data_IF_214430385257
#
_entry.id   IF_214430385257
#
_cell.length_a   1.000
_cell.length_b   1.000
_cell.length_c   1.000
_cell.angle_alpha   90.00
_cell.angle_beta   90.00
_cell.angle_gamma   90.00
#
_symmetry.space_group_name_H-M   'P 1'
#
loop_
_entity.id
_entity.type
_entity.pdbx_description
1 polymer ?
#
# COMPACT_ATOMS: atom_id res chain seq x y z
N UNK A 1 -34.31 55.65 -10.02
CA UNK A 1 -33.98 56.80 -9.64
C UNK A 1 -33.10 58.20 -10.05
N UNK A 2 -32.06 57.62 -9.42
CA UNK A 2 -30.76 58.44 -10.19
C UNK A 2 -30.80 58.98 -11.36
N UNK A 3 -31.11 57.91 -12.50
CA UNK A 3 -30.69 58.22 -13.94
C UNK A 3 -31.51 59.32 -14.39
N UNK A 4 -32.77 59.14 -13.43
CA UNK A 4 -33.97 60.77 -13.61
C UNK A 4 -33.52 61.89 -13.56
N UNK A 5 -32.61 62.04 -12.51
CA UNK A 5 -32.31 63.07 -11.81
C UNK A 5 -30.87 63.86 -13.03
N UNK A 6 -30.13 62.88 -12.97
CA UNK A 6 -29.30 63.19 -14.16
C UNK A 6 -29.55 63.40 -16.10
N UNK A 7 -30.61 63.06 -15.85
CA UNK A 7 -31.42 63.43 -17.01
C UNK A 7 -31.91 64.84 -16.97
N UNK A 8 -32.27 64.84 -15.97
CA UNK A 8 -33.32 66.05 -15.06
C UNK A 8 -31.58 67.44 -15.36
N UNK A 9 -30.83 66.80 -14.61
CA UNK A 9 -29.65 67.76 -14.44
C UNK A 9 -29.25 68.11 -15.87
N UNK A 10 -29.17 67.56 -16.83
CA UNK A 10 -28.26 67.50 -17.92
C UNK A 10 -29.43 68.34 -18.90
N UNK A 11 -30.60 68.23 -18.69
CA UNK A 11 -31.52 69.01 -19.22
C UNK A 11 -31.46 70.73 -18.92
N UNK A 12 -31.68 70.46 -17.67
CA UNK A 12 -31.18 71.87 -17.16
C UNK A 12 -30.29 72.84 -17.26
N UNK A 13 -29.12 71.84 -17.29
CA UNK A 13 -28.16 72.42 -17.52
C UNK A 13 -27.56 72.76 -19.05
N UNK A 14 -28.40 72.37 -19.87
CA UNK A 14 -28.87 72.49 -21.37
C UNK A 14 -29.30 73.84 -21.56
N UNK A 15 -30.49 74.00 -20.74
CA UNK A 15 -31.11 75.32 -20.83
C UNK A 15 -30.61 76.16 -19.72
N UNK A 16 -29.69 76.19 -18.95
CA UNK A 16 -29.25 76.90 -18.71
C UNK A 16 -27.64 77.50 -19.30
N UNK A 17 -27.21 76.36 -20.26
CA UNK A 17 -25.95 76.67 -20.61
C UNK A 17 -25.88 78.25 -21.75
N UNK A 18 -26.74 78.54 -22.78
CA UNK A 18 -26.89 79.87 -23.21
C UNK A 18 -26.96 81.07 -22.87
N UNK A 19 -27.40 80.81 -21.11
CA UNK A 19 -27.80 82.25 -20.02
C UNK A 19 -26.10 82.64 -19.73
N UNK A 20 -24.42 81.91 -19.86
CA UNK A 20 -23.98 82.07 -20.05
C UNK A 20 -22.76 82.30 -21.03
N UNK A 21 -23.07 82.15 -22.01
CA UNK A 21 -22.79 82.76 -23.56
C UNK A 21 -23.20 84.33 -23.67
N UNK A 22 -24.64 84.03 -23.29
CA UNK A 22 -24.79 85.74 -23.50
C UNK A 22 -24.62 86.56 -22.39
N UNK A 23 -24.35 86.07 -21.46
CA UNK A 23 -23.84 86.80 -20.52
C UNK A 23 -21.87 87.30 -20.65
N UNK A 24 -21.53 86.39 -21.29
CA UNK A 24 -20.70 86.57 -22.27
C UNK A 24 -20.13 87.46 -23.09
N UNK A 25 -21.05 87.23 -24.15
CA UNK A 25 -21.41 88.13 -25.30
C UNK A 25 -21.74 89.60 -24.75
N UNK A 26 -22.73 89.71 -23.76
CA UNK A 26 -22.97 91.14 -23.64
C UNK A 26 -21.90 92.15 -22.72
N UNK A 27 -21.33 91.37 -21.85
CA UNK A 27 -20.03 91.92 -21.11
C UNK A 27 -18.94 92.23 -22.34
N UNK A 28 -18.86 91.38 -23.50
CA UNK A 28 -17.49 91.43 -24.57
C UNK A 28 -18.07 93.13 -25.12
N UNK A 29 -19.37 92.69 -25.46
CA UNK A 29 -20.32 94.31 -26.07
C UNK A 29 -20.02 95.66 -25.54
N UNK A 30 -19.91 95.69 -23.99
CA UNK A 30 -19.93 96.51 -22.84
C UNK A 30 -18.71 96.86 -23.12
N UNK A 31 -18.10 96.28 -23.73
CA UNK A 31 -15.99 96.85 -23.40
C UNK A 31 -15.77 96.75 -21.86
N UNK A 32 -16.35 95.87 -21.12
CA UNK A 32 -15.92 96.04 -19.79
C UNK A 32 -14.72 94.92 -19.66
N UNK A 33 -13.74 95.58 -18.71
CA UNK A 33 -12.32 95.38 -18.63
C UNK A 33 -11.85 95.31 -17.50
N UNK A 34 -11.33 94.05 -16.98
CA UNK A 34 -11.47 93.55 -15.32
C UNK A 34 -9.81 93.51 -15.69
N UNK A 35 -8.95 93.43 -14.46
CA UNK A 35 -7.53 93.62 -14.58
C UNK A 35 -6.73 94.05 -15.64
N UNK A 36 -7.59 95.41 -16.46
CA UNK A 36 -6.61 95.50 -17.81
C UNK A 36 -6.51 94.73 -18.62
N UNK A 37 -7.28 93.70 -18.38
CA UNK A 37 -7.35 92.77 -20.05
C UNK A 37 -8.17 93.44 -21.11
N UNK A 38 -8.18 92.75 -22.97
CA UNK A 38 -8.90 93.44 -23.37
C UNK A 38 -10.15 92.72 -23.42
N UNK A 39 -11.33 93.29 -23.66
CA UNK A 39 -12.35 93.16 -23.40
C UNK A 39 -12.97 91.42 -24.28
N UNK A 40 -12.42 90.98 -25.47
CA UNK A 40 -12.58 89.99 -25.80
C UNK A 40 -11.86 88.86 -24.73
N UNK A 41 -10.94 89.44 -24.02
CA UNK A 41 -10.50 88.05 -23.29
C UNK A 41 -10.93 87.81 -21.79
N UNK A 42 -11.20 89.45 -21.60
CA UNK A 42 -12.07 89.05 -20.08
C UNK A 42 -13.48 88.63 -20.39
N UNK A 43 -14.62 88.37 -21.48
CA UNK A 43 -14.98 88.18 -21.77
C UNK A 43 -15.32 86.54 -21.54
N UNK A 44 -14.24 86.28 -22.01
CA UNK A 44 -14.16 84.53 -21.95
C UNK A 44 -13.97 83.90 -20.64
N UNK A 45 -12.92 84.62 -20.04
CA UNK A 45 -12.55 84.24 -18.50
C UNK A 45 -14.07 84.52 -17.74
N UNK A 46 -14.33 85.44 -18.18
CA UNK A 46 -16.34 85.53 -17.63
C UNK A 46 -17.47 84.29 -17.63
N UNK A 47 -16.70 83.81 -19.21
CA UNK A 47 -17.60 83.09 -19.57
C UNK A 47 -16.66 81.39 -18.35
N UNK A 48 -15.85 81.35 -18.84
CA UNK A 48 -15.13 80.29 -17.79
C UNK A 48 -15.90 80.28 -16.85
N UNK A 49 -15.61 81.47 -15.73
CA UNK A 49 -15.66 81.44 -14.59
C UNK A 49 -17.28 81.10 -14.07
N UNK A 50 -18.01 81.65 -15.31
CA UNK A 50 -19.95 81.68 -15.43
C UNK A 50 -19.69 80.11 -15.34
N UNK A 51 -19.27 79.11 -16.26
CA UNK A 51 -19.98 78.24 -16.79
C UNK A 51 -19.31 77.11 -15.18
N UNK A 52 -17.83 77.17 -14.85
CA UNK A 52 -17.14 76.94 -14.04
C UNK A 52 -18.72 76.89 -12.46
N UNK A 53 -19.08 77.86 -12.28
CA UNK A 53 -20.11 78.52 -10.97
C UNK A 53 -21.26 77.89 -11.38
N UNK A 54 -21.82 77.53 -12.89
CA UNK A 54 -22.76 76.85 -12.78
C UNK A 54 -22.67 74.98 -12.64
N UNK A 55 -21.48 75.00 -12.74
CA UNK A 55 -21.09 73.57 -12.89
C UNK A 55 -20.80 73.12 -11.33
N UNK A 56 -20.05 74.12 -10.64
CA UNK A 56 -20.10 74.15 -9.52
C UNK A 56 -21.34 73.93 -8.26
N UNK A 57 -22.56 74.50 -8.93
CA UNK A 57 -24.01 74.75 -8.23
C UNK A 57 -24.56 73.35 -8.55
N UNK A 58 -24.48 73.18 -9.87
CA UNK A 58 -24.79 71.59 -10.79
C UNK A 58 -24.38 70.57 -9.71
N UNK A 59 -23.32 70.36 -9.07
CA UNK A 59 -22.42 69.37 -8.78
C UNK A 59 -22.74 69.21 -7.32
N UNK A 60 -22.80 70.76 -6.24
CA UNK A 60 -23.26 70.83 -5.19
C UNK A 60 -24.63 70.47 -4.85
N UNK A 61 -25.43 70.81 -5.73
CA UNK A 61 -27.13 70.63 -5.31
C UNK A 61 -27.53 69.44 -6.50
N UNK A 62 -26.64 68.40 -7.24
CA UNK A 62 -26.64 66.79 -7.04
C UNK A 62 -26.10 66.59 -5.17
N UNK A 63 -24.70 66.79 -5.09
CA UNK A 63 -24.75 66.58 -3.76
C UNK A 63 -25.50 66.19 -2.47
N UNK A 64 -26.67 67.94 -2.27
CA UNK A 64 -27.39 68.15 -1.63
C UNK A 64 -28.78 67.34 -1.72
N UNK A 65 -29.23 66.83 -3.17
CA UNK A 65 -30.78 66.48 -3.34
C UNK A 65 -30.32 64.67 -3.24
N UNK A 66 -28.83 64.46 -4.09
CA UNK A 66 -28.81 62.71 -4.05
C UNK A 66 -28.29 62.20 -2.81
N UNK A 67 -28.52 61.75 -1.69
CA UNK A 67 -28.18 60.88 -0.53
C UNK A 67 -26.96 59.94 -1.03
N UNK A 68 -27.77 58.91 -2.62
CA UNK A 68 -26.96 57.98 -3.09
C UNK A 68 -25.37 58.61 -3.41
N UNK A 69 -25.71 59.59 -3.63
CA UNK A 69 -24.21 60.02 -4.57
C UNK A 69 -23.52 60.42 -3.51
N UNK A 70 -23.81 61.33 -2.29
CA UNK A 70 -23.06 61.48 -1.05
C UNK A 70 -22.62 60.34 -0.76
N UNK A 71 -22.85 59.74 -0.04
CA UNK A 71 -22.98 57.91 0.47
C UNK A 71 -21.81 57.47 -0.51
N UNK A 72 -22.13 57.45 -2.19
CA UNK A 72 -20.88 56.81 -2.56
C UNK A 72 -19.76 57.40 -2.72
N UNK A 73 -19.54 58.60 -2.93
CA UNK A 73 -18.32 59.30 -3.23
C UNK A 73 -17.16 59.78 -1.45
N UNK A 74 -18.67 59.81 -0.43
CA UNK A 74 -17.80 59.77 0.83
C UNK A 74 -17.50 58.70 2.07
N UNK A 75 -18.36 57.68 1.25
CA UNK A 75 -18.41 56.49 2.27
C UNK A 75 -18.10 55.66 1.47
N UNK A 76 -18.53 55.35 0.07
CA UNK A 76 -18.18 53.86 -0.06
C UNK A 76 -17.06 53.32 -0.93
N UNK A 77 -16.52 54.91 -1.42
CA UNK A 77 -15.22 54.50 -2.19
C UNK A 77 -14.38 54.83 -1.82
N UNK A 78 -14.09 55.00 -0.04
CA UNK A 78 -13.15 55.28 0.51
C UNK A 78 -13.27 53.90 1.14
N UNK A 79 -14.37 53.69 1.54
CA UNK A 79 -14.31 52.21 2.69
C UNK A 79 -14.00 51.03 1.64
N UNK A 80 -14.72 51.33 0.27
CA UNK A 80 -14.07 49.67 -0.92
C UNK A 80 -12.60 50.17 -0.90
N UNK A 81 -11.81 51.13 -0.46
CA UNK A 81 -10.32 50.94 -1.23
C UNK A 81 -9.66 50.70 0.70
N UNK A 82 -10.07 50.86 1.29
CA UNK A 82 -9.79 50.71 3.10
C UNK A 82 -9.61 49.15 2.97
N UNK A 83 -11.49 48.34 2.65
CA UNK A 83 -11.72 47.14 2.74
C UNK A 83 -10.73 45.73 1.67
N UNK A 84 -10.20 46.29 0.46
CA UNK A 84 -9.04 46.04 -0.35
C UNK A 84 -7.95 45.71 -0.04
N UNK A 85 -7.76 46.90 1.11
CA UNK A 85 -6.30 47.61 1.44
C UNK A 85 -5.85 46.25 2.88
N UNK A 86 -7.30 45.92 3.80
CA UNK A 86 -6.89 45.54 4.33
C UNK A 86 -7.13 43.89 3.98
N UNK A 87 -8.01 43.47 3.29
CA UNK A 87 -8.03 42.11 2.30
C UNK A 87 -6.43 41.68 1.88
N UNK A 88 -6.01 42.57 0.78
CA UNK A 88 -4.45 42.42 -0.01
C UNK A 88 -3.29 41.92 1.47
N UNK A 89 -3.67 43.15 2.56
CA UNK A 89 -2.86 43.09 4.14
C UNK A 89 -2.78 41.35 4.78
N UNK A 90 -3.87 40.81 4.34
CA UNK A 90 -4.55 39.34 4.76
C UNK A 90 -3.94 38.71 4.21
N UNK A 91 -4.50 38.63 3.08
CA UNK A 91 -3.94 38.07 1.97
C UNK A 91 -2.34 37.46 1.94
N UNK A 92 -1.06 38.17 2.20
CA UNK A 92 0.25 37.72 2.60
C UNK A 92 0.02 37.23 2.98
N UNK A 93 0.30 37.46 4.70
CA UNK A 93 0.48 36.37 5.94
C UNK A 93 -0.46 34.74 5.32
N UNK A 94 -1.49 34.96 5.19
CA UNK A 94 -2.57 33.37 4.20
C UNK A 94 -1.61 32.66 3.69
N UNK A 95 -1.23 33.48 2.60
CA UNK A 95 -0.20 32.74 1.29
C UNK A 95 1.13 32.36 2.25
N UNK A 96 1.71 33.03 2.62
CA UNK A 96 3.13 32.43 3.68
C UNK A 96 2.74 31.32 4.40
N UNK A 97 1.92 31.26 5.13
CA UNK A 97 1.19 30.28 6.18
C UNK A 97 1.12 29.18 5.45
N UNK A 98 -0.02 29.45 4.35
CA UNK A 98 -0.24 28.26 3.41
C UNK A 98 1.09 27.74 2.73
N UNK A 99 2.09 28.46 2.31
CA UNK A 99 3.23 27.75 1.79
C UNK A 99 4.30 27.10 3.02
N UNK A 100 3.73 27.46 4.19
CA UNK A 100 4.60 27.10 5.46
C UNK A 100 4.27 25.47 5.44
N UNK A 101 2.99 25.68 5.63
CA UNK A 101 2.13 24.11 5.78
C UNK A 101 2.52 23.52 4.88
N UNK A 102 2.19 24.09 3.44
CA UNK A 102 2.55 22.83 2.34
C UNK A 102 4.00 22.11 2.67
N UNK A 103 5.10 23.12 3.03
CA UNK A 103 6.23 22.46 2.58
C UNK A 103 6.39 21.60 4.27
N UNK A 104 6.00 22.07 5.80
CA UNK A 104 5.72 21.07 6.72
C UNK A 104 4.53 19.49 6.41
N UNK A 105 4.03 19.46 5.22
CA UNK A 105 3.29 18.46 5.12
C UNK A 105 4.28 17.57 4.56
N UNK A 106 5.09 18.31 3.28
CA UNK A 106 5.89 17.47 2.48
C UNK A 106 6.85 16.87 3.45
N UNK A 107 7.63 17.64 4.43
CA UNK A 107 8.50 17.17 5.25
C UNK A 107 7.92 16.07 5.96
N UNK A 108 6.90 16.06 6.08
CA UNK A 108 6.25 14.98 7.74
C UNK A 108 5.87 13.61 6.22
N UNK A 109 5.37 13.61 5.21
CA UNK A 109 5.15 12.63 3.78
C UNK A 109 6.80 12.11 3.87
N UNK A 110 7.64 12.81 3.56
CA UNK A 110 9.04 12.35 3.49
C UNK A 110 9.26 10.89 5.05
N UNK A 111 9.09 11.87 5.57
CA UNK A 111 9.77 11.60 6.97
C UNK A 111 8.89 9.70 7.23
N UNK A 112 7.56 10.04 7.14
CA UNK A 112 6.68 8.64 6.98
C UNK A 112 7.24 7.86 6.36
N UNK A 113 7.70 8.35 5.09
CA UNK A 113 7.96 6.96 4.16
C UNK A 113 9.48 6.55 4.10
N UNK A 114 10.36 7.51 4.67
CA UNK A 114 11.43 6.70 5.91
C UNK A 114 11.08 5.65 6.32
N UNK A 115 10.63 6.28 7.22
CA UNK A 115 9.67 5.28 8.36
C UNK A 115 9.23 3.98 7.90
N UNK A 116 8.53 4.24 7.12
CA UNK A 116 8.09 3.09 6.53
C UNK A 116 8.76 1.84 6.21
N UNK A 117 10.11 2.35 5.10
CA UNK A 117 11.37 1.81 4.96
C UNK A 117 12.21 1.27 5.80
N UNK A 118 12.28 2.08 6.63
CA UNK A 118 13.44 1.36 8.19
C UNK A 118 12.40 0.19 8.59
N UNK A 119 10.96 0.79 9.02
CA UNK A 119 10.13 -1.06 9.38
C UNK A 119 10.10 -1.86 8.47
N UNK A 120 10.11 -1.91 6.92
CA UNK A 120 10.36 -2.60 6.21
C UNK A 120 11.14 -3.47 6.24
N UNK A 121 12.56 -2.87 6.52
CA UNK A 121 13.98 -3.33 6.39
C UNK A 121 14.29 -4.42 7.75
N UNK A 122 13.77 -3.57 8.83
CA UNK A 122 13.47 -3.97 9.98
C UNK A 122 12.67 -5.62 10.32
N UNK A 123 11.82 -5.22 10.23
CA UNK A 123 10.99 -6.41 9.60
C UNK A 123 11.89 -7.72 8.53
N UNK A 124 12.02 -7.63 7.69
CA UNK A 124 12.99 -8.26 6.65
C UNK A 124 13.96 -8.97 7.47
N UNK A 125 14.70 -8.62 8.11
CA UNK A 125 16.26 -8.81 9.18
C UNK A 125 15.54 -9.57 10.31
N UNK A 126 14.23 -9.47 11.08
CA UNK A 126 14.11 -10.03 12.54
C UNK A 126 12.73 -11.23 11.71
N UNK A 127 12.77 -11.73 10.64
CA UNK A 127 11.32 -12.73 10.40
C UNK A 127 12.15 -14.58 11.01
N UNK A 128 11.34 -14.49 11.53
CA UNK A 128 11.77 -15.78 12.45
C UNK A 128 11.27 -17.22 11.86
N UNK A 129 9.79 -17.12 11.64
CA UNK A 129 9.11 -17.82 11.23
C UNK A 129 8.54 -17.12 9.74
N UNK A 130 8.14 -17.89 8.30
CA UNK A 130 7.79 -17.49 6.97
C UNK A 130 6.13 -18.15 7.10
N UNK A 131 5.56 -17.33 6.28
CA UNK A 131 3.83 -17.53 5.83
C UNK A 131 4.14 -19.45 5.29
N UNK A 132 3.71 -20.06 5.76
CA UNK A 132 3.43 -21.48 5.29
C UNK A 132 4.50 -22.54 5.81
N UNK A 133 5.47 -22.16 7.01
CA UNK A 133 6.17 -22.74 7.74
C UNK A 133 5.43 -23.91 8.36
N UNK A 134 5.86 -24.93 8.30
CA UNK A 134 5.27 -26.04 9.45
C UNK A 134 6.18 -25.67 10.37
N UNK A 135 5.16 -25.16 11.41
CA UNK A 135 5.56 -25.07 12.94
C UNK A 135 5.36 -26.43 13.91
N UNK A 136 4.43 -27.07 13.65
CA UNK A 136 4.37 -27.94 14.23
C UNK A 136 3.31 -29.56 13.90
N UNK A 137 3.77 -30.24 14.19
CA UNK A 137 3.31 -31.65 13.01
C UNK A 137 2.64 -32.80 14.37
N UNK A 138 1.59 -33.37 14.45
CA UNK A 138 1.08 -34.04 15.34
C UNK A 138 -0.30 -35.08 14.95
N UNK A 139 0.44 -36.23 15.94
CA UNK A 139 -0.69 -37.58 15.54
C UNK A 139 -1.74 -37.08 16.14
N UNK A 140 -3.12 -37.79 15.62
CA UNK A 140 -4.61 -37.24 15.87
C UNK A 140 -5.10 -38.40 15.66
N UNK A 141 -5.45 -39.53 16.81
CA UNK A 141 -5.65 -40.31 16.33
C UNK A 141 -7.33 -40.23 17.40
N UNK A 142 -8.29 -41.00 16.32
CA UNK A 142 -10.12 -40.99 16.83
C UNK A 142 -10.18 -41.71 18.26
N UNK A 143 -10.22 -40.99 19.34
CA UNK A 143 -10.59 -40.58 20.56
C UNK A 143 -11.68 -40.33 21.51
N UNK A 144 -12.45 -41.25 21.79
CA UNK A 144 -13.80 -40.38 22.91
C UNK A 144 -13.87 -39.39 23.11
N UNK A 145 -12.65 -38.69 23.59
CA UNK A 145 -12.68 -37.38 23.98
C UNK A 145 -11.18 -36.30 23.09
N UNK A 146 -12.10 -36.39 21.75
CA UNK A 146 -10.72 -36.22 20.51
C UNK A 146 -10.36 -34.23 20.82
N UNK A 147 -11.51 -33.50 21.87
CA UNK A 147 -11.29 -32.53 21.93
C UNK A 147 -10.34 -32.51 23.18
N UNK A 148 -9.95 -33.02 24.11
CA UNK A 148 -9.09 -32.91 25.18
C UNK A 148 -7.42 -32.92 24.16
N UNK A 149 -7.67 -33.85 23.61
CA UNK A 149 -6.64 -34.46 22.58
C UNK A 149 -5.96 -32.69 21.73
N UNK A 150 -6.67 -32.92 21.22
CA UNK A 150 -6.50 -31.46 20.21
C UNK A 150 -6.18 -30.30 21.69
N UNK A 151 -6.34 -30.20 22.48
CA UNK A 151 -6.48 -29.07 23.17
C UNK A 151 -4.95 -29.20 23.66
N UNK A 152 -4.15 -30.28 24.33
CA UNK A 152 -3.01 -30.94 24.42
C UNK A 152 -1.81 -30.46 23.51
N UNK A 153 -2.82 -31.10 22.06
CA UNK A 153 -1.96 -30.65 20.78
C UNK A 153 -1.69 -29.30 20.83
N UNK A 154 -2.71 -28.36 20.65
CA UNK A 154 -2.66 -27.03 20.63
C UNK A 154 -1.52 -26.19 21.44
N UNK A 155 -1.26 -26.91 23.11
CA UNK A 155 -1.05 -26.32 23.78
C UNK A 155 0.46 -26.59 23.67
N UNK A 156 1.03 -27.89 23.40
CA UNK A 156 2.08 -28.25 23.18
C UNK A 156 2.85 -27.39 21.67
N UNK A 157 2.12 -26.94 20.76
CA UNK A 157 2.63 -26.36 19.46
C UNK A 157 2.74 -24.64 19.76
N UNK A 158 1.84 -24.26 20.74
CA UNK A 158 2.42 -23.19 21.73
C UNK A 158 3.41 -22.96 22.27
N UNK A 159 3.44 -23.60 23.14
CA UNK A 159 5.03 -23.45 24.14
C UNK A 159 5.96 -24.04 22.69
N UNK A 160 5.72 -25.01 22.15
CA UNK A 160 7.00 -24.92 20.92
C UNK A 160 7.27 -23.13 20.07
N UNK A 161 6.02 -23.00 19.70
CA UNK A 161 6.32 -21.44 18.58
C UNK A 161 6.92 -20.53 19.24
N UNK A 162 6.50 -20.47 21.14
CA UNK A 162 6.85 -20.01 22.02
C UNK A 162 8.52 -19.51 21.96
N UNK A 163 8.56 -20.62 22.42
CA UNK A 163 10.88 -20.76 21.96
C UNK A 163 10.74 -19.81 21.13
N UNK A 164 10.68 -20.11 19.91
CA UNK A 164 10.84 -19.56 18.63
C UNK A 164 10.90 -18.02 18.59
N UNK A 165 9.74 -17.55 18.95
CA UNK A 165 9.16 -16.04 19.12
C UNK A 165 9.64 -15.29 20.47
N UNK A 166 9.42 -15.81 21.50
CA UNK A 166 10.31 -15.18 22.52
C UNK A 166 11.22 -16.19 23.41
N UNK A 167 12.54 -16.48 23.32
CA UNK A 167 13.78 -17.07 23.49
C UNK A 167 13.79 -17.02 25.12
N UNK A 168 13.47 -15.88 25.31
CA UNK A 168 13.83 -15.41 27.03
C UNK A 168 12.77 -15.50 28.07
N UNK A 169 11.74 -14.80 27.86
CA UNK A 169 9.77 -15.15 28.44
C UNK A 169 9.28 -16.19 28.70
N UNK A 170 9.54 -16.63 30.13
CA UNK A 170 9.02 -17.33 30.15
C UNK A 170 7.41 -17.63 30.64
N UNK A 171 6.93 -16.35 30.92
CA UNK A 171 5.55 -16.69 31.43
C UNK A 171 4.27 -15.98 30.07
N UNK A 172 4.86 -15.87 29.17
CA UNK A 172 3.82 -15.63 28.44
C UNK A 172 2.51 -16.09 28.04
N UNK A 173 1.69 -15.69 27.83
CA UNK A 173 0.22 -16.30 27.43
C UNK A 173 0.22 -16.97 26.37
N UNK A 174 -0.69 -17.89 26.10
CA UNK A 174 -0.72 -18.56 24.75
C UNK A 174 -0.89 -17.51 23.41
N UNK A 175 0.07 -17.70 22.33
CA UNK A 175 0.31 -16.91 21.83
C UNK A 175 -0.30 -17.52 20.08
N UNK A 176 -0.69 -18.85 20.01
CA UNK A 176 -1.00 -18.89 18.66
C UNK A 176 -2.92 -18.45 18.79
N UNK A 177 -3.30 -18.02 17.72
CA UNK A 177 -4.46 -17.68 17.49
C UNK A 177 -4.61 -18.68 16.32
N UNK A 178 -5.83 -18.85 16.76
CA UNK A 178 -6.55 -19.86 15.62
C UNK A 178 -8.06 -19.11 15.13
N UNK A 179 -8.59 -19.96 13.57
CA UNK A 179 -9.46 -19.66 13.20
C UNK A 179 -10.56 -19.90 14.13
N UNK A 180 -11.67 -20.08 14.56
CA UNK A 180 -13.17 -20.69 15.21
C UNK A 180 -13.01 -21.19 14.06
N UNK A 181 -13.67 -21.23 12.85
CA UNK A 181 -13.82 -22.13 11.69
C UNK A 181 -12.90 -23.66 11.55
N UNK A 182 -11.63 -23.15 11.95
CA UNK A 182 -10.55 -24.07 11.36
C UNK A 182 -10.37 -25.35 12.37
N UNK A 183 -11.32 -24.71 13.88
CA UNK A 183 -10.93 -25.74 14.81
C UNK A 183 -12.02 -26.84 15.16
N UNK A 184 -13.29 -25.99 14.56
CA UNK A 184 -14.69 -26.76 14.60
C UNK A 184 -14.55 -27.56 13.84
N UNK A 185 -13.47 -27.07 11.97
CA UNK A 185 -14.02 -28.60 10.91
C UNK A 185 -12.84 -29.50 11.32
N UNK A 186 -11.61 -29.16 12.36
CA UNK A 186 -10.59 -30.15 12.72
C UNK A 186 -11.42 -31.05 13.40
N UNK A 187 -12.32 -30.64 14.53
CA UNK A 187 -12.84 -31.66 15.43
C UNK A 187 -14.00 -32.33 14.63
N UNK A 188 -14.58 -31.79 13.58
CA UNK A 188 -15.97 -32.28 13.18
C UNK A 188 -15.01 -34.03 12.09
N UNK A 189 -13.89 -33.46 12.07
CA UNK A 189 -13.59 -33.90 11.01
C UNK A 189 -12.97 -35.70 11.72
N UNK A 190 -11.63 -35.38 12.82
CA UNK A 190 -11.18 -36.31 13.46
C UNK A 190 -12.78 -36.90 14.65
N UNK A 191 -13.33 -36.26 15.13
CA UNK A 191 -14.73 -37.14 15.49
C UNK A 191 -15.37 -38.18 14.63
N UNK A 192 -14.81 -38.08 13.22
CA UNK A 192 -16.09 -39.02 12.43
C UNK A 192 -15.07 -40.61 12.45
N UNK A 193 -13.87 -40.93 13.18
CA UNK A 193 -13.16 -41.90 12.97
C UNK A 193 -11.43 -41.68 12.46
N UNK A 194 -10.87 -42.22 12.10
CA UNK A 194 -9.83 -42.27 11.24
C UNK A 194 -8.08 -42.31 12.04
N UNK A 195 -6.85 -42.41 11.24
CA UNK A 195 -5.73 -42.12 11.76
C UNK A 195 -5.56 -40.45 11.31
N UNK A 196 -5.17 -39.59 11.82
CA UNK A 196 -4.73 -38.07 10.93
C UNK A 196 -3.58 -37.43 11.48
N UNK A 197 -3.02 -36.54 10.57
CA UNK A 197 -1.59 -35.76 10.58
C UNK A 197 -2.59 -34.49 11.07
N UNK A 198 -2.28 -33.75 12.17
CA UNK A 198 -2.44 -32.13 12.02
C UNK A 198 -0.98 -31.60 12.13
N UNK A 199 -1.05 -31.28 10.33
CA UNK A 199 -0.07 -29.94 10.41
C UNK A 199 -0.52 -28.44 10.85
N UNK A 200 0.22 -27.93 11.60
CA UNK A 200 0.40 -26.15 12.29
C UNK A 200 0.74 -25.62 11.27
N UNK A 201 0.52 -24.64 10.44
CA UNK A 201 1.12 -24.01 9.24
C UNK A 201 1.28 -22.16 9.98
N UNK A 202 2.42 -21.73 9.60
CA UNK A 202 1.88 -19.92 10.02
C UNK A 202 1.28 -19.94 8.94
N UNK A 203 0.13 -18.94 9.24
CA UNK A 203 -0.36 -17.56 7.96
C UNK A 203 0.01 -16.92 7.46
N UNK A 204 1.19 -16.36 8.51
CA UNK A 204 1.39 -14.87 8.16
C UNK A 204 2.95 -15.15 8.36
N UNK A 205 3.93 -14.06 8.30
CA UNK A 205 5.13 -14.05 8.57
C UNK A 205 5.38 -13.70 10.09
N UNK A 206 5.72 -14.28 10.54
CA UNK A 206 6.00 -13.85 12.03
C UNK A 206 7.63 -13.24 12.45
N UNK A 207 7.48 -11.96 13.30
CA UNK A 207 9.02 -11.56 13.50
C UNK A 207 9.21 -11.81 15.30
N UNK A 208 10.34 -11.86 15.72
CA UNK A 208 10.67 -12.20 16.85
C UNK A 208 9.90 -11.14 17.69
N UNK A 209 9.52 -11.63 18.88
CA UNK A 209 8.90 -10.45 19.48
C UNK A 209 7.15 -10.25 19.04
N UNK A 210 6.70 -11.01 18.17
CA UNK A 210 5.42 -10.57 17.79
C UNK A 210 4.34 -11.36 19.03
N UNK A 211 3.75 -10.63 19.52
CA UNK A 211 2.68 -11.20 20.69
C UNK A 211 1.50 -12.38 20.01
N UNK A 212 1.50 -12.43 18.87
CA UNK A 212 0.46 -13.81 18.29
C UNK A 212 0.84 -14.22 17.30
N UNK A 213 0.62 -15.13 17.05
CA UNK A 213 1.16 -15.90 15.87
C UNK A 213 -0.12 -16.69 15.73
N UNK A 214 -0.92 -16.09 13.91
CA UNK A 214 -1.72 -16.62 13.21
C UNK A 214 -1.30 -18.15 12.56
N UNK A 215 -2.07 -19.29 12.79
CA UNK A 215 -2.23 -20.14 12.35
C UNK A 215 -2.89 -20.94 11.24
N UNK A 216 -2.60 -21.59 10.09
CA UNK A 216 -3.76 -22.55 9.15
C UNK A 216 -3.42 -23.71 9.51
N UNK A 217 -4.13 -24.37 10.10
CA UNK A 217 -4.17 -25.74 10.20
C UNK A 217 -4.31 -26.60 9.00
N UNK A 218 -3.88 -27.73 8.65
CA UNK A 218 -4.05 -28.71 7.80
C UNK A 218 -4.10 -30.31 8.83
N UNK A 219 -5.45 -30.76 8.11
CA UNK A 219 -5.55 -31.74 8.86
C UNK A 219 -5.52 -33.30 7.79
N UNK A 220 -4.58 -34.04 7.47
CA UNK A 220 -4.16 -34.99 6.72
C UNK A 220 -4.50 -36.71 6.78
N UNK A 221 -4.85 -36.96 5.89
CA UNK A 221 -5.01 -38.93 6.75
C UNK A 221 -3.42 -39.08 7.12
N UNK A 222 -3.38 -40.17 8.20
CA UNK A 222 -2.25 -40.93 8.08
C UNK A 222 -2.46 -41.93 7.66
N UNK A 223 -1.20 -42.34 6.19
CA UNK A 223 -1.68 -43.66 5.15
C UNK A 223 0.04 -43.79 5.12
N UNK A 224 -0.09 -45.52 4.64
CA UNK A 224 1.26 -45.44 4.15
C UNK A 224 1.39 -44.96 2.86
N UNK A 225 2.70 -44.44 2.69
CA UNK A 225 3.42 -44.14 1.81
C UNK A 225 3.84 -45.12 0.65
N UNK A 226 4.86 -45.79 1.48
CA UNK A 226 5.90 -46.66 0.39
C UNK A 226 5.18 -47.88 2.14
N UNK A 227 5.81 -49.26 1.16
CA UNK A 227 5.87 -50.29 2.23
C UNK A 227 7.41 -51.03 2.05
N UNK A 228 8.10 -51.52 2.74
CA UNK A 228 9.09 -52.28 2.72
C UNK A 228 9.09 -53.44 1.49
N UNK A 229 10.33 -52.67 1.00
CA UNK A 229 10.67 -53.56 -0.98
C UNK A 229 9.79 -52.97 -2.08
N UNK A 230 8.43 -52.02 -1.73
CA UNK A 230 8.41 -51.56 -2.63
C UNK A 230 9.44 -50.69 -3.33
N UNK A 231 9.07 -51.28 -5.13
CA UNK A 231 10.13 -50.11 -5.93
C UNK A 231 9.28 -48.77 -6.17
N UNK A 232 9.78 -47.73 -5.64
CA UNK A 232 9.35 -46.35 -6.14
C UNK A 232 9.26 -45.97 -7.24
N UNK A 233 10.59 -45.80 -7.78
CA UNK A 233 10.86 -45.46 -9.50
C UNK A 233 11.93 -46.80 -10.15
N UNK A 234 12.20 -46.57 -10.77
CA UNK A 234 13.01 -47.26 -11.95
C UNK A 234 13.88 -46.27 -13.06
N UNK A 235 14.76 -46.73 -13.43
CA UNK A 235 15.84 -46.34 -14.58
C UNK A 235 16.79 -47.15 -15.47
N UNK A 236 16.25 -47.19 -16.49
CA UNK A 236 17.02 -47.88 -17.75
C UNK A 236 18.17 -47.15 -17.83
N UNK A 237 19.13 -47.84 -17.37
CA UNK A 237 20.93 -47.27 -17.89
C UNK A 237 21.33 -48.38 -19.12
N UNK A 238 21.97 -47.71 -20.34
CA UNK A 238 22.04 -47.90 -20.86
C UNK A 238 24.01 -48.21 -21.23
N UNK A 239 23.92 -48.96 -22.18
CA UNK A 239 25.61 -48.94 -22.24
C UNK A 239 26.85 -47.95 -23.10
N UNK A 240 26.39 -47.04 -23.17
CA UNK A 240 26.52 -45.69 -23.69
C UNK A 240 26.93 -44.97 -22.08
N UNK A 241 25.72 -45.19 -21.09
CA UNK A 241 25.73 -44.44 -20.12
C UNK A 241 26.85 -43.98 -19.09
N UNK A 242 27.81 -44.99 -19.13
CA UNK A 242 28.74 -45.92 -17.93
C UNK A 242 30.04 -44.94 -17.49
N UNK A 243 29.72 -43.61 -17.93
CA UNK A 243 30.67 -42.46 -17.16
C UNK A 243 30.10 -42.05 -16.25
N UNK A 244 31.19 -41.80 -15.01
CA UNK A 244 30.82 -41.33 -13.72
C UNK A 244 29.95 -39.97 -13.52
N UNK A 245 29.88 -39.27 -14.50
CA UNK A 245 29.69 -37.56 -14.24
C UNK A 245 28.41 -38.17 -15.22
N UNK A 246 27.90 -39.45 -15.60
CA UNK A 246 26.63 -39.29 -16.18
C UNK A 246 25.78 -40.08 -15.47
N UNK A 247 26.29 -41.27 -14.33
CA UNK A 247 25.86 -42.25 -13.68
C UNK A 247 25.62 -41.44 -12.13
N UNK A 248 26.38 -40.32 -11.47
CA UNK A 248 25.84 -39.53 -10.40
C UNK A 248 24.47 -38.45 -11.34
N UNK A 249 24.66 -38.07 -12.62
CA UNK A 249 23.78 -37.35 -12.96
C UNK A 249 22.07 -38.12 -12.92
N UNK A 250 22.27 -39.62 -13.38
CA UNK A 250 21.07 -40.39 -13.65
C UNK A 250 20.46 -40.78 -12.06
N UNK A 251 21.45 -41.04 -11.04
CA UNK A 251 21.25 -40.98 -9.84
C UNK A 251 20.43 -39.79 -9.49
N UNK A 252 20.91 -38.73 -9.19
CA UNK A 252 20.47 -37.41 -8.91
C UNK A 252 18.66 -37.61 -9.65
N UNK A 253 18.84 -37.59 -10.82
CA UNK A 253 17.59 -37.80 -11.29
C UNK A 253 16.53 -38.37 -11.05
N UNK A 254 16.98 -39.55 -11.11
CA UNK A 254 16.10 -41.14 -10.00
C UNK A 254 15.64 -40.67 -8.90
N UNK A 255 16.50 -40.42 -7.87
CA UNK A 255 16.27 -39.67 -6.71
C UNK A 255 15.40 -38.00 -6.31
N UNK A 256 15.09 -37.66 -7.63
CA UNK A 256 14.61 -36.16 -7.77
C UNK A 256 13.04 -37.06 -8.25
N UNK A 257 12.84 -37.80 -9.26
CA UNK A 257 11.59 -38.33 -9.57
C UNK A 257 10.61 -39.30 -7.99
N UNK A 258 11.52 -40.33 -7.80
CA UNK A 258 11.46 -40.77 -6.42
C UNK A 258 10.78 -39.81 -5.16
N UNK A 259 11.48 -38.72 -4.95
CA UNK A 259 11.12 -37.58 -4.29
C UNK A 259 9.11 -36.85 -5.09
N UNK A 260 9.46 -36.87 -5.74
CA UNK A 260 8.30 -36.38 -6.91
C UNK A 260 7.16 -37.46 -6.77
N UNK A 261 7.22 -38.54 -6.71
CA UNK A 261 6.55 -40.08 -6.71
C UNK A 261 5.78 -39.95 -4.98
N UNK A 262 6.84 -39.67 -3.82
CA UNK A 262 6.24 -40.25 -2.98
C UNK A 262 5.63 -38.68 -2.32
N UNK A 263 5.81 -37.56 -2.77
CA UNK A 263 5.28 -36.68 -2.67
C UNK A 263 3.87 -36.33 -3.06
N UNK A 264 3.97 -36.89 -4.44
CA UNK A 264 2.93 -36.90 -4.71
C UNK A 264 1.57 -37.88 -4.22
N UNK A 265 2.24 -39.33 -3.37
CA UNK A 265 1.54 -40.10 -2.84
C UNK A 265 1.03 -39.46 -1.12
N UNK A 266 1.60 -38.05 -1.23
CA UNK A 266 0.75 -37.26 -0.01
C UNK A 266 2.23 -37.24 1.16
N UNK A 267 3.03 -37.65 1.10
CA UNK A 267 4.61 -37.55 1.96
C UNK A 267 4.75 -35.84 2.41
N UNK A 268 4.99 -36.06 3.44
CA UNK A 268 5.17 -34.47 3.89
C UNK A 268 6.89 -34.58 4.08
N UNK A 269 7.55 -35.44 4.01
CA UNK A 269 8.59 -35.52 4.28
C UNK A 269 9.91 -34.61 3.20
N UNK A 270 10.54 -33.48 3.87
CA UNK A 270 11.40 -33.04 2.79
C UNK A 270 12.39 -33.69 1.74
N UNK A 271 13.28 -34.78 2.43
CA UNK A 271 14.20 -35.35 2.21
C UNK A 271 14.30 -36.56 2.22
N UNK A 272 14.97 -37.60 1.19
CA UNK A 272 14.55 -38.99 1.22
C UNK A 272 16.27 -39.41 1.82
N UNK A 273 15.94 -40.15 3.14
CA UNK A 273 17.29 -41.09 3.48
C UNK A 273 17.80 -42.21 2.41
N UNK A 274 19.26 -42.37 2.18
CA UNK A 274 19.67 -43.39 1.44
C UNK A 274 20.79 -44.04 2.26
N UNK A 275 20.30 -45.49 1.88
CA UNK A 275 21.31 -46.02 2.70
C UNK A 275 22.81 -46.60 1.91
N UNK A 276 23.65 -46.07 2.07
CA UNK A 276 25.17 -46.26 1.47
C UNK A 276 25.12 -45.31 0.26
N UNK A 277 26.58 -45.64 -0.56
CA UNK A 277 26.83 -45.27 -1.59
C UNK A 277 26.43 -45.64 -3.07
N UNK A 278 25.60 -45.00 -3.66
CA UNK A 278 24.75 -45.52 -4.77
C UNK A 278 26.14 -45.25 -5.75
N UNK A 279 26.79 -44.57 -5.70
CA UNK A 279 27.70 -44.53 -6.80
C UNK A 279 28.64 -45.07 -6.74
N UNK A 280 28.98 -45.63 -5.48
CA UNK A 280 30.38 -47.37 -5.07
C UNK A 280 29.52 -48.06 -5.80
N UNK A 281 27.87 -48.53 -5.39
CA UNK A 281 27.74 -50.02 -5.76
C UNK A 281 27.52 -50.04 -7.50
N UNK A 282 27.18 -49.01 -7.93
CA UNK A 282 27.16 -49.08 -9.59
C UNK A 282 28.78 -48.99 -9.88
N UNK A 283 29.67 -48.68 -9.31
CA UNK A 283 31.03 -48.87 -10.20
C UNK A 283 31.51 -50.47 -9.76
N UNK A 284 30.94 -50.88 -8.37
CA UNK A 284 31.49 -51.99 -8.51
C UNK A 284 30.89 -53.11 -9.31
N UNK A 285 29.46 -53.27 -9.48
CA UNK A 285 28.85 -53.68 -10.14
C UNK A 285 29.48 -53.76 -11.39
N UNK A 286 29.68 -52.18 -12.03
CA UNK A 286 30.09 -52.04 -13.69
C UNK A 286 31.79 -52.86 -13.82
N UNK A 287 32.20 -53.32 -13.09
CA UNK A 287 33.61 -53.46 -12.78
C UNK A 287 33.64 -55.23 -13.15
N UNK A 288 32.40 -55.75 -12.77
CA UNK A 288 32.34 -57.16 -12.89
C UNK A 288 31.57 -57.12 -14.09
N UNK A 289 30.47 -56.37 -14.50
CA UNK A 289 30.00 -56.57 -15.57
C UNK A 289 29.82 -55.58 -16.71
N UNK A 290 30.40 -55.84 -17.68
CA UNK A 290 31.06 -54.63 -18.95
C UNK A 290 30.00 -54.92 -20.19
N UNK A 291 29.76 -53.59 -19.92
CA UNK A 291 28.99 -53.68 -21.42
C UNK A 291 27.80 -54.48 -21.44
N UNK A 292 26.77 -54.59 -20.31
CA UNK A 292 25.36 -54.86 -19.76
C UNK A 292 24.25 -53.72 -19.57
N UNK A 293 23.35 -54.16 -20.09
CA UNK A 293 21.86 -53.10 -19.84
C UNK A 293 21.84 -53.19 -18.44
N UNK A 294 21.70 -52.76 -17.31
CA UNK A 294 20.79 -52.79 -16.28
C UNK A 294 19.94 -51.82 -15.74
N UNK A 295 18.86 -51.76 -14.69
CA UNK A 295 17.66 -51.22 -14.55
C UNK A 295 18.58 -51.02 -13.11
N UNK A 296 18.15 -49.60 -12.54
CA UNK A 296 18.12 -49.42 -11.45
C UNK A 296 16.99 -49.27 -10.77
N UNK A 297 16.62 -49.56 -9.62
CA UNK A 297 15.57 -49.76 -9.18
C UNK A 297 15.49 -48.88 -7.33
N UNK A 298 14.63 -47.99 -6.99
CA UNK A 298 14.98 -47.57 -6.21
C UNK A 298 14.05 -47.69 -5.27
N UNK A 299 14.36 -48.66 -3.60
CA UNK A 299 13.68 -49.52 -3.05
C UNK A 299 13.25 -49.24 -1.69
N UNK A 300 12.18 -49.15 -0.97
CA UNK A 300 11.87 -48.56 0.33
C UNK A 300 12.43 -49.78 1.10
N UNK A 301 12.94 -49.39 2.42
CA UNK A 301 13.56 -50.33 2.73
C UNK A 301 13.03 -50.49 3.96
N UNK A 302 11.66 -49.49 4.20
CA UNK A 302 11.10 -49.98 5.44
C UNK A 302 9.48 -49.36 4.97
N UNK A 303 8.27 -49.70 6.00
CA UNK A 303 7.04 -48.85 6.02
C UNK A 303 6.98 -47.53 6.68
N UNK A 304 6.80 -46.66 5.57
CA UNK A 304 6.70 -45.42 5.84
C UNK A 304 5.20 -44.53 6.11
N UNK A 305 4.83 -44.42 6.53
CA UNK A 305 3.46 -43.52 6.79
C UNK A 305 3.75 -42.21 6.26
N UNK A 306 2.75 -41.34 6.01
CA UNK A 306 2.86 -39.62 5.82
C UNK A 306 3.88 -38.85 6.12
N UNK A 307 4.12 -38.47 7.55
CA UNK A 307 4.89 -37.99 7.78
C UNK A 307 6.08 -38.49 8.80
N UNK A 308 6.18 -40.09 8.38
CA UNK A 308 7.48 -41.11 8.39
C UNK A 308 8.73 -40.77 7.70
N UNK A 309 9.61 -41.02 8.06
CA UNK A 309 11.35 -40.55 7.25
C UNK A 309 11.34 -41.38 6.49
N UNK A 310 11.33 -41.60 5.11
CA UNK A 310 11.58 -42.76 4.08
C UNK A 310 12.83 -42.72 3.67
N UNK A 311 13.45 -44.36 3.94
CA UNK A 311 14.30 -44.96 3.42
C UNK A 311 14.96 -45.67 2.75
N UNK A 312 15.31 -45.28 1.48
CA UNK A 312 15.51 -45.84 -0.11
C UNK A 312 17.12 -46.71 -0.18
N UNK A 313 17.21 -47.75 -0.62
CA UNK A 313 18.45 -48.07 -1.53
C UNK A 313 17.81 -47.93 -2.71
N UNK A 314 19.19 -48.18 -3.55
CA UNK A 314 19.75 -48.71 -4.96
C UNK A 314 19.39 -50.42 -5.43
N UNK A 315 18.84 -50.91 -5.74
CA UNK A 315 19.24 -52.17 -6.41
C UNK A 315 19.46 -52.02 -7.98
N UNK A 316 20.50 -52.53 -8.03
CA UNK A 316 20.88 -53.03 -9.49
C UNK A 316 20.13 -54.32 -10.52
N UNK A 317 19.40 -54.77 -11.45
CA UNK A 317 18.88 -55.72 -11.92
C UNK A 317 19.43 -55.45 -13.61
N UNK A 318 19.75 -56.72 -13.89
CA UNK A 318 20.53 -56.90 -14.95
C UNK A 318 19.28 -57.31 -16.07
N UNK A 319 19.16 -56.29 -17.38
CA UNK A 319 18.60 -56.58 -18.13
C UNK A 319 19.08 -57.36 -19.46
N UNK A 320 18.12 -58.47 -19.30
CA UNK A 320 18.65 -59.86 -20.64
C UNK A 320 18.65 -59.04 -21.99
N UNK A 321 19.52 -59.15 -22.68
CA UNK A 321 19.98 -58.60 -24.20
C UNK A 321 18.70 -59.47 -24.93
#
# INVERSE_FOLDING_TARGET
MAWILIVFLIFLGGLIAPFGDILGTKIGKARFSILKLRPKKTATIITIITGGFISSISIGLLILVSEEFRQRLFVDIPLLQKTLDKSKKALVPLQKERKELESKIIQKENELNQLKSSIKEFRRGNIVIKRGQTLFIAEVNSSSNIKLDLTKIYNEADKFVRKIVFPINKDAKNILLWRPSDISKIETIASRGGDWILLIKSATNVLKGDNYVFVSPDLLENKFIVKKGDVITSAIMEKSDLNFKEINLKIKSLLRETRDEIKSKGSQVVEINTNGNFVKKIRDFLQENQNVNFMLEVVSLRDSKTVEPIVVEINIVKIAS
#
